data_IF_930710588510
#
_entry.id   IF_930710588510
#
_cell.length_a   1.000
_cell.length_b   1.000
_cell.length_c   1.000
_cell.angle_alpha   90.00
_cell.angle_beta   90.00
_cell.angle_gamma   90.00
#
_symmetry.space_group_name_H-M   'P 1'
#
loop_
_entity.id
_entity.type
_entity.pdbx_description
1 polymer ?
#
# COMPACT_ATOMS: atom_id res chain seq x y z
N UNK A 1 -20.48 -13.10 -1.25
CA UNK A 1 -20.91 -12.01 -1.56
C UNK A 1 -22.25 -11.73 -0.12
N UNK A 2 -23.29 -12.38 -0.24
CA UNK A 2 -24.10 -12.29 0.91
C UNK A 2 -23.94 -12.00 2.28
N UNK A 3 -22.88 -12.48 3.00
CA UNK A 3 -22.15 -11.34 4.32
C UNK A 3 -21.71 -10.67 4.22
N UNK A 4 -21.15 -9.74 3.14
CA UNK A 4 -20.45 -8.12 2.82
C UNK A 4 -22.66 -7.86 2.63
N UNK A 5 -23.20 -8.22 2.13
CA UNK A 5 -24.19 -7.48 1.53
C UNK A 5 -25.22 -7.67 2.91
N UNK A 6 -25.26 -8.65 3.95
CA UNK A 6 -25.80 -8.41 4.76
C UNK A 6 -25.30 -7.72 6.44
N UNK A 7 -24.42 -7.51 6.18
CA UNK A 7 -23.42 -6.50 6.97
C UNK A 7 -23.76 -4.83 6.63
N UNK A 8 -23.46 -4.65 5.29
CA UNK A 8 -23.97 -3.33 4.84
C UNK A 8 -25.46 -2.77 4.97
N UNK A 9 -26.45 -4.24 4.58
CA UNK A 9 -27.90 -3.74 5.04
C UNK A 9 -28.25 -3.39 6.45
N UNK A 10 -27.45 -4.03 7.49
CA UNK A 10 -27.88 -3.90 8.86
C UNK A 10 -27.67 -2.89 9.18
N UNK A 11 -26.26 -1.98 8.68
CA UNK A 11 -25.50 -0.83 9.69
C UNK A 11 -25.68 0.06 8.28
N UNK A 12 -26.42 -0.05 7.14
CA UNK A 12 -26.57 1.22 6.36
C UNK A 12 -27.42 2.91 7.08
N UNK A 13 -28.22 2.47 7.90
CA UNK A 13 -28.75 3.39 8.71
C UNK A 13 -27.97 4.07 9.77
N UNK A 14 -26.89 3.51 10.37
CA UNK A 14 -25.99 3.81 11.22
C UNK A 14 -25.62 5.56 11.61
N UNK A 15 -25.95 5.78 12.37
CA UNK A 15 -25.10 7.25 12.96
C UNK A 15 -23.91 7.54 13.28
N UNK A 16 -23.54 8.63 13.49
CA UNK A 16 -22.38 8.83 13.57
C UNK A 16 -21.89 9.30 15.17
N UNK A 17 -23.03 8.73 15.97
CA UNK A 17 -22.71 8.40 17.43
C UNK A 17 -22.34 6.75 17.51
N UNK A 18 -22.88 6.17 16.78
CA UNK A 18 -22.99 4.62 16.40
C UNK A 18 -21.26 4.06 16.01
N UNK A 19 -21.01 4.87 14.76
CA UNK A 19 -19.95 4.59 13.93
C UNK A 19 -18.86 5.03 15.09
N UNK A 20 -18.80 5.99 15.95
CA UNK A 20 -17.47 6.54 17.12
C UNK A 20 -17.67 5.42 17.66
N UNK A 21 -18.44 4.45 18.37
CA UNK A 21 -18.17 3.34 19.52
C UNK A 21 -17.08 1.94 18.57
N UNK A 22 -17.14 2.14 17.30
CA UNK A 22 -16.68 1.29 16.53
C UNK A 22 -15.05 1.47 16.22
N UNK A 23 -14.17 0.69 16.89
CA UNK A 23 -12.43 0.74 17.22
C UNK A 23 -12.38 -0.16 15.66
N UNK A 24 -11.65 0.48 14.44
CA UNK A 24 -11.00 -0.63 13.65
C UNK A 24 -9.39 -0.46 13.57
N UNK A 25 -8.77 -1.89 13.23
CA UNK A 25 -7.37 -2.29 13.40
C UNK A 25 -7.40 -2.86 12.72
N UNK A 26 -6.38 -2.81 11.80
CA UNK A 26 -5.93 -3.29 10.62
C UNK A 26 -4.32 -3.57 10.48
N UNK A 27 -3.27 -4.39 9.75
CA UNK A 27 -2.20 -3.71 9.66
C UNK A 27 -2.10 -3.91 8.22
N UNK A 28 -1.07 -3.06 8.28
CA UNK A 28 -0.37 -2.05 7.16
C UNK A 28 1.16 -2.28 7.08
N UNK A 29 1.22 -2.30 5.87
CA UNK A 29 2.42 -2.87 5.61
C UNK A 29 3.76 -1.37 4.98
N UNK A 30 4.65 -1.08 5.89
CA UNK A 30 5.67 -0.20 5.44
C UNK A 30 7.02 -0.28 5.22
N UNK A 31 7.26 -0.10 3.78
CA UNK A 31 8.15 -0.48 3.94
C UNK A 31 9.24 0.77 3.49
N UNK A 32 10.27 0.70 4.75
CA UNK A 32 11.22 1.87 5.18
C UNK A 32 12.03 2.27 3.92
N UNK A 33 12.66 0.76 2.53
CA UNK A 33 13.51 1.18 1.45
C UNK A 33 12.81 0.22 0.65
N UNK A 34 12.54 0.80 -0.58
CA UNK A 34 11.97 -0.08 -1.70
C UNK A 34 10.85 0.46 -1.91
N UNK A 35 9.82 0.21 -2.55
CA UNK A 35 8.82 0.63 -3.40
C UNK A 35 8.34 -1.00 -3.72
N UNK A 36 7.16 -1.31 -3.22
CA UNK A 36 6.44 -1.99 -4.06
C UNK A 36 6.12 -2.33 -5.17
N UNK A 37 5.73 -0.87 -6.32
CA UNK A 37 5.52 -0.91 -7.30
C UNK A 37 6.69 -0.39 -8.03
N UNK A 38 6.86 -0.36 -9.12
CA UNK A 38 7.77 -0.15 -10.23
C UNK A 38 8.47 1.95 -10.02
N UNK A 39 9.71 1.21 -10.41
CA UNK A 39 10.61 2.26 -10.17
C UNK A 39 10.80 3.85 -11.03
N UNK A 40 10.33 4.30 -10.88
CA UNK A 40 10.48 5.57 -12.27
C UNK A 40 11.44 6.12 -12.29
N UNK A 41 12.23 6.20 -13.63
CA UNK A 41 13.36 7.17 -13.82
C UNK A 41 13.31 7.62 -14.68
N UNK A 42 14.91 8.76 -14.84
CA UNK A 42 14.47 10.13 -15.89
C UNK A 42 15.36 9.60 -17.15
N UNK A 43 14.94 9.38 -18.36
CA UNK A 43 16.28 9.14 -19.52
C UNK A 43 15.54 10.01 -20.28
N UNK A 44 16.68 10.62 -20.99
CA UNK A 44 16.70 10.92 -22.27
C UNK A 44 16.00 10.39 -23.42
N UNK A 45 15.27 11.05 -24.61
CA UNK A 45 14.31 10.33 -25.30
C UNK A 45 15.30 9.52 -26.27
N UNK A 46 16.12 9.41 -27.01
CA UNK A 46 16.65 8.75 -27.78
C UNK A 46 18.22 7.40 -27.43
N UNK A 47 18.34 7.55 -26.04
CA UNK A 47 19.26 6.93 -25.29
C UNK A 47 18.86 5.31 -25.41
N UNK A 48 19.89 4.44 -25.78
CA UNK A 48 20.02 2.90 -24.97
C UNK A 48 19.88 3.17 -23.61
N UNK A 49 19.40 1.91 -23.01
CA UNK A 49 19.63 2.05 -21.38
C UNK A 49 20.76 2.31 -20.63
N UNK A 50 21.62 3.32 -20.53
CA UNK A 50 22.85 3.27 -19.91
C UNK A 50 23.12 3.07 -18.81
N UNK A 51 24.46 1.90 -17.94
CA UNK A 51 24.24 1.68 -16.71
C UNK A 51 23.45 2.59 -16.03
N UNK A 52 24.45 3.63 -16.41
CA UNK A 52 23.85 5.15 -15.29
C UNK A 52 22.40 5.09 -15.09
N UNK A 53 21.30 4.95 -15.80
CA UNK A 53 20.21 4.97 -15.80
C UNK A 53 19.65 3.76 -14.90
N UNK A 54 20.35 2.50 -14.55
CA UNK A 54 19.80 1.57 -13.69
C UNK A 54 20.27 1.28 -12.24
N UNK A 55 19.12 1.67 -11.48
CA UNK A 55 19.13 1.51 -9.95
C UNK A 55 19.20 -0.19 -9.60
N UNK A 56 20.38 -0.58 -9.35
CA UNK A 56 21.32 -1.73 -8.36
C UNK A 56 20.43 -1.81 -7.49
N UNK A 57 19.10 -2.61 -7.39
CA UNK A 57 18.84 -2.49 -5.38
C UNK A 57 19.70 -3.94 -5.07
N UNK A 58 20.16 -3.64 -3.72
CA UNK A 58 20.47 -5.04 -3.10
C UNK A 58 19.77 -5.41 -1.98
N UNK A 59 18.80 -6.29 -2.41
CA UNK A 59 17.91 -6.90 -0.86
C UNK A 59 18.53 -6.80 0.45
N UNK A 60 18.80 -5.75 1.06
CA UNK A 60 19.32 -6.11 2.43
C UNK A 60 17.89 -6.43 3.38
N UNK A 61 18.22 -7.78 4.45
CA UNK A 61 17.30 -8.34 4.75
C UNK A 61 16.49 -7.78 6.27
N UNK A 62 16.52 -6.49 5.60
CA UNK A 62 15.73 -5.92 7.31
C UNK A 62 15.47 -4.35 7.01
N UNK A 63 14.25 -4.53 6.82
CA UNK A 63 13.61 -3.29 6.16
C UNK A 63 11.74 -3.25 6.10
N UNK A 64 11.15 -3.89 6.91
CA UNK A 64 9.99 -4.33 6.63
C UNK A 64 9.71 -3.85 8.45
N UNK A 65 8.95 -2.57 8.68
CA UNK A 65 7.88 -2.96 10.09
C UNK A 65 6.90 -2.95 9.67
N UNK A 66 6.25 -4.13 10.62
CA UNK A 66 4.74 -4.41 10.37
C UNK A 66 4.29 -3.45 12.00
N UNK A 67 3.22 -2.99 11.84
CA UNK A 67 2.50 -2.13 13.15
C UNK A 67 0.98 -2.18 12.98
#
# INVERSE_FOLDING_TARGET
>A
MQHRLEWAKKHQDWTVEEWRKVVFSDETKINVWGTDGGNYYWKRPSGLFQHRDLKFTVKHRASKLMT
#
